data_IF_934979760632
#
_entry.id   IF_934979760632
#
_cell.length_a   1.000
_cell.length_b   1.000
_cell.length_c   1.000
_cell.angle_alpha   90.00
_cell.angle_beta   90.00
_cell.angle_gamma   90.00
#
_symmetry.space_group_name_H-M   'P 1'
#
loop_
_entity.id
_entity.type
_entity.pdbx_description
1 polymer ?
#
# COMPACT_ATOMS: atom_id res chain seq x y z
N UNK A 1 11.21 -11.97 5.07
CA UNK A 1 9.42 -12.06 5.26
C UNK A 1 9.27 -12.81 4.68
N UNK A 2 7.51 -13.59 4.62
CA UNK A 2 7.28 -14.67 4.10
C UNK A 2 6.57 -14.70 2.55
N UNK A 3 6.47 -15.94 2.16
CA UNK A 3 5.40 -15.38 1.11
C UNK A 3 3.92 -16.10 1.46
N UNK A 4 3.70 -16.20 2.45
CA UNK A 4 2.26 -17.02 3.06
C UNK A 4 1.85 -15.27 3.86
N UNK A 5 2.80 -14.73 4.34
CA UNK A 5 2.37 -13.28 4.75
C UNK A 5 2.14 -12.00 3.92
N UNK A 6 2.74 -12.17 2.78
CA UNK A 6 2.44 -11.55 1.70
C UNK A 6 1.14 -11.87 0.65
N UNK A 7 0.87 -12.61 0.83
CA UNK A 7 -0.57 -13.32 0.29
C UNK A 7 -1.60 -13.31 1.15
N UNK A 8 -1.28 -13.31 2.55
CA UNK A 8 -2.52 -13.04 3.10
C UNK A 8 -2.78 -11.47 3.71
N UNK A 9 -1.80 -10.29 2.90
CA UNK A 9 -1.96 -8.90 3.30
C UNK A 9 -2.64 -8.64 1.67
N UNK A 10 -2.11 -9.55 0.84
CA UNK A 10 -2.85 -9.05 -0.44
C UNK A 10 -4.56 -9.47 -0.60
N UNK A 11 -4.86 -10.72 -0.43
CA UNK A 11 -6.25 -11.13 -0.02
C UNK A 11 -7.00 -10.69 0.69
N UNK A 12 -6.62 -9.75 2.23
CA UNK A 12 -7.28 -9.26 2.91
C UNK A 12 -6.97 -7.75 2.08
N UNK A 13 -6.41 -7.16 1.55
CA UNK A 13 -6.72 -5.85 0.18
C UNK A 13 -7.38 -6.27 -0.70
N UNK A 14 -7.46 -7.19 -1.73
CA UNK A 14 -8.53 -7.70 -2.35
C UNK A 14 -9.56 -7.93 -2.39
N UNK A 15 -9.95 -8.34 -0.62
CA UNK A 15 -11.19 -8.36 -0.13
C UNK A 15 -12.22 -7.02 0.06
N UNK A 16 -11.28 -6.13 0.86
CA UNK A 16 -11.88 -4.35 1.25
C UNK A 16 -11.85 -4.41 -0.40
N UNK A 17 -11.13 -3.92 -1.29
CA UNK A 17 -11.32 -3.20 -2.22
C UNK A 17 -12.14 -3.58 -3.21
N UNK A 18 -13.12 -5.06 -2.85
CA UNK A 18 -14.13 -5.44 -3.61
C UNK A 18 -15.55 -5.72 -2.90
N UNK A 19 -15.40 -4.93 -1.38
CA UNK A 19 -16.58 -5.03 -0.47
C UNK A 19 -17.33 -4.30 -1.22
N UNK A 20 -16.98 -3.25 -1.96
CA UNK A 20 -18.02 -1.97 -2.03
C UNK A 20 -18.42 -2.08 -4.07
N UNK A 21 -18.16 -3.76 -4.31
CA UNK A 21 -18.43 -3.60 -5.75
C UNK A 21 -17.88 -4.59 -6.93
N UNK A 22 -18.17 -5.32 -7.55
CA UNK A 22 -17.67 -6.24 -8.46
C UNK A 22 -16.51 -5.49 -9.76
N UNK A 23 -16.21 -4.09 -9.07
CA UNK A 23 -15.40 -3.10 -10.31
C UNK A 23 -14.00 -3.60 -10.49
N UNK A 24 -13.51 -3.65 -11.56
CA UNK A 24 -12.01 -4.05 -11.67
C UNK A 24 -10.62 -3.37 -10.73
N UNK A 25 -10.08 -3.95 -10.50
CA UNK A 25 -8.90 -3.64 -9.23
C UNK A 25 -8.07 -2.19 -9.94
N UNK A 26 -8.04 -1.93 -10.84
CA UNK A 26 -7.40 -0.68 -11.39
C UNK A 26 -8.54 0.73 -11.16
N UNK A 27 -9.72 -0.14 -11.08
CA UNK A 27 -10.91 1.04 -11.12
C UNK A 27 -11.18 1.44 -9.12
N UNK A 28 -10.81 0.35 -8.49
CA UNK A 28 -11.54 0.51 -7.11
C UNK A 28 -9.97 0.84 -6.56
N UNK A 29 -9.12 1.00 -7.01
CA UNK A 29 -7.67 0.95 -5.99
C UNK A 29 -7.56 3.22 -6.54
N UNK A 30 -8.37 3.61 -7.40
CA UNK A 30 -7.96 4.82 -7.60
C UNK A 30 -7.29 5.88 -6.38
N UNK A 31 -8.17 5.94 -5.25
CA UNK A 31 -8.44 6.85 -4.66
C UNK A 31 -7.91 6.30 -3.04
N UNK A 32 -7.18 5.48 -2.27
CA UNK A 32 -6.61 5.55 -1.27
C UNK A 32 -5.45 5.22 -0.77
N UNK A 33 -4.35 5.38 -1.35
CA UNK A 33 -2.92 4.95 -1.49
C UNK A 33 -2.66 5.00 -0.16
N UNK A 34 -3.22 5.95 0.47
CA UNK A 34 -2.87 6.37 1.65
C UNK A 34 -2.85 5.27 3.27
N UNK A 35 -4.75 5.45 3.21
CA UNK A 35 -5.27 4.47 4.16
C UNK A 35 -5.28 2.75 3.57
N UNK A 36 -4.72 3.12 2.56
CA UNK A 36 -4.24 1.20 1.89
C UNK A 36 -3.01 0.79 2.80
N UNK A 37 -2.03 1.73 2.84
CA UNK A 37 -0.54 1.02 3.03
C UNK A 37 -0.59 1.28 4.45
N UNK A 38 -1.09 2.08 5.31
CA UNK A 38 -1.61 2.45 6.54
C UNK A 38 -2.11 1.28 7.29
N UNK A 39 -2.88 -0.03 6.08
CA UNK A 39 -4.26 -1.11 6.97
C UNK A 39 -3.05 -2.29 6.50
N UNK A 40 -2.47 -2.25 5.25
CA UNK A 40 -1.35 -2.86 5.23
C UNK A 40 -0.66 -3.40 6.41
N UNK A 41 0.54 -1.76 5.93
CA UNK A 41 1.49 -1.67 7.60
C UNK A 41 1.26 -2.10 8.81
N UNK A 42 -0.25 -2.00 9.16
CA UNK A 42 -0.72 -2.54 10.28
C UNK A 42 -0.52 -4.23 10.35
N UNK A 43 -1.23 -4.53 9.07
CA UNK A 43 -1.23 -6.12 8.79
C UNK A 43 -0.01 -6.82 9.35
N UNK A 44 1.25 -6.06 8.90
CA UNK A 44 2.20 -6.39 8.93
C UNK A 44 2.84 -6.62 10.29
N UNK A 45 2.75 -5.50 11.29
CA UNK A 45 2.76 -5.29 12.22
C UNK A 45 2.91 -6.41 13.15
N UNK A 46 1.40 -7.02 13.10
CA UNK A 46 0.58 -7.42 13.81
C UNK A 46 1.62 -9.27 14.10
N UNK A 47 2.30 -9.74 12.15
CA UNK A 47 2.91 -10.89 12.49
C UNK A 47 4.43 -10.88 12.67
N UNK A 48 4.52 -9.51 12.11
CA UNK A 48 6.21 -8.99 12.42
C UNK A 48 6.15 -7.63 13.34
N UNK A 49 6.16 -7.56 14.94
CA UNK A 49 5.92 -6.60 15.69
C UNK A 49 7.54 -6.04 16.11
N UNK A 50 8.74 -6.87 15.44
CA UNK A 50 10.17 -6.48 15.42
C UNK A 50 10.38 -5.43 14.21
N UNK A 51 9.63 -5.52 12.98
CA UNK A 51 10.20 -5.04 11.53
C UNK A 51 10.03 -3.22 11.89
N UNK A 52 10.71 -2.65 11.09
CA UNK A 52 10.46 -1.14 11.16
C UNK A 52 9.78 -0.68 9.52
N UNK A 53 8.71 -0.12 10.02
CA UNK A 53 7.90 -0.13 8.93
C UNK A 53 7.58 1.62 8.76
N UNK A 54 7.91 1.63 7.01
CA UNK A 54 7.83 3.24 7.20
C UNK A 54 6.94 3.51 5.54
N UNK A 55 5.95 4.46 5.99
CA UNK A 55 5.36 4.66 4.95
C UNK A 55 5.88 5.61 4.19
N UNK A 56 6.37 5.63 2.43
CA UNK A 56 7.05 6.50 1.56
C UNK A 56 5.95 7.21 0.81
N UNK A 57 5.96 8.54 0.41
CA UNK A 57 4.81 8.98 -0.20
C UNK A 57 6.11 9.70 -1.15
N UNK A 58 4.98 9.41 -2.45
CA UNK A 58 5.97 9.51 -3.74
C UNK A 58 4.87 10.95 -4.86
N UNK A 59 5.11 12.02 -4.98
CA UNK A 59 5.28 12.86 -6.16
C UNK A 59 5.85 11.86 -7.44
N UNK A 60 4.91 11.65 -8.56
CA UNK A 60 5.00 10.97 -9.55
C UNK A 60 5.09 12.19 -10.83
N UNK A 61 4.03 12.77 -10.64
CA UNK A 61 3.90 13.79 -11.47
C UNK A 61 3.01 14.98 -10.60
N UNK A 62 2.51 16.55 -11.08
CA UNK A 62 1.55 17.33 -10.71
C UNK A 62 0.09 16.37 -10.35
N UNK A 63 -0.19 15.61 -10.66
CA UNK A 63 -1.23 15.09 -10.33
C UNK A 63 -1.64 13.76 -9.70
N UNK A 64 -0.54 13.10 -10.03
CA UNK A 64 -0.49 12.10 -9.32
C UNK A 64 0.72 11.72 -8.30
N UNK A 65 0.20 11.36 -6.81
CA UNK A 65 0.51 11.22 -5.83
C UNK A 65 0.62 9.89 -5.21
N UNK A 66 1.38 9.10 -5.00
CA UNK A 66 1.51 7.61 -4.72
C UNK A 66 2.27 6.98 -3.22
N UNK A 67 1.57 6.34 -2.94
CA UNK A 67 2.28 6.26 -1.24
C UNK A 67 2.49 4.49 -1.28
N UNK A 68 3.75 4.12 -0.77
CA UNK A 68 3.83 2.53 -0.81
C UNK A 68 4.73 2.32 0.58
N UNK A 69 5.10 1.42 0.97
CA UNK A 69 5.64 0.83 2.36
C UNK A 69 6.95 0.72 2.18
N UNK A 70 8.24 1.01 3.00
CA UNK A 70 8.70 0.35 3.54
C UNK A 70 9.10 -0.56 4.65
N UNK A 71 9.43 -2.06 4.24
CA UNK A 71 9.36 -2.67 5.51
C UNK A 71 11.06 -3.60 6.12
N UNK A 72 11.08 -2.89 6.83
CA UNK A 72 12.83 -3.73 6.99
C UNK A 72 12.89 -4.72 8.11
N UNK A 73 13.55 -5.89 7.94
CA UNK A 73 12.96 -7.15 8.69
C UNK A 73 14.20 -8.37 8.15
N UNK A 74 14.75 -8.87 9.21
CA UNK A 74 16.04 -9.88 8.78
C UNK A 74 16.37 -9.29 7.69
N UNK A 75 17.45 -8.36 8.36
CA UNK A 75 18.69 -7.89 7.42
C UNK A 75 18.49 -6.89 6.35
N UNK A 76 17.05 -6.95 5.77
CA UNK A 76 16.60 -6.88 3.89
C UNK A 76 15.30 -5.42 4.07
N UNK A 77 15.37 -4.72 3.01
CA UNK A 77 14.38 -4.07 2.36
C UNK A 77 13.32 -4.34 2.41
N UNK A 78 12.31 -4.77 2.18
CA UNK A 78 10.87 -4.99 1.59
C UNK A 78 10.30 -4.09 1.22
N UNK A 79 10.24 -3.44 -0.21
CA UNK A 79 9.39 -2.23 -0.97
C UNK A 79 8.05 -2.69 -0.99
N UNK A 80 6.67 -2.46 -0.83
CA UNK A 80 5.19 -2.93 -0.91
C UNK A 80 4.47 -1.88 -1.10
N UNK A 81 4.11 -2.48 -2.76
CA UNK A 81 2.83 -1.46 -3.42
C UNK A 81 1.49 -2.65 -3.08
N UNK A 82 0.80 -2.11 -1.75
CA UNK A 82 -0.22 -2.67 -1.56
C UNK A 82 -1.73 -2.50 -3.15
N UNK A 83 -1.41 -1.58 -3.48
CA UNK A 83 -2.58 -0.83 -4.41
C UNK A 83 -1.64 -0.34 -5.78
N UNK A 84 -0.56 -1.40 -6.28
CA UNK A 84 -0.09 -1.16 -7.40
C UNK A 84 -0.74 -0.93 -8.60
N UNK A 85 -2.02 -1.38 -9.10
CA UNK A 85 -2.82 -1.64 -9.77
C UNK A 85 -3.65 -0.17 -10.24
N UNK A 86 -3.21 1.13 -9.37
CA UNK A 86 -3.67 2.15 -9.93
C UNK A 86 -2.86 2.65 -10.68
N UNK A 87 -1.67 2.79 -10.97
CA UNK A 87 -0.71 2.74 -11.91
C UNK A 87 -0.22 1.57 -13.06
N UNK A 88 -0.21 0.77 -12.23
CA UNK A 88 0.01 -0.82 -13.26
C UNK A 88 -0.95 -1.56 -13.55
N UNK A 89 -2.41 -1.46 -14.42
CA UNK A 89 -3.23 -1.85 -14.41
C UNK A 89 -3.17 -3.52 -14.94
N UNK A 90 -2.19 -3.66 -15.51
CA UNK A 90 -2.26 -4.96 -15.88
C UNK A 90 -1.38 -6.17 -14.78
N UNK A 91 -1.06 -5.72 -13.54
CA UNK A 91 -0.67 -6.84 -12.51
C UNK A 91 -1.37 -7.59 -11.74
N UNK A 92 -1.35 -8.66 -11.27
CA UNK A 92 -1.98 -9.59 -10.96
C UNK A 92 -1.92 -9.29 -9.09
N UNK A 93 -0.43 -9.05 -8.80
CA UNK A 93 -0.60 -9.32 -7.31
C UNK A 93 0.05 -7.85 -6.84
N UNK A 94 0.22 -7.53 -6.08
CA UNK A 94 0.37 -6.40 -5.19
C UNK A 94 2.32 -6.49 -5.53
N UNK A 95 2.99 -5.03 -5.60
CA UNK A 95 4.09 -5.21 -5.91
C UNK A 95 4.88 -5.70 -4.30
N UNK A 96 6.01 -6.81 -4.71
CA UNK A 96 6.92 -6.16 -3.38
C UNK A 96 8.29 -6.51 -4.27
N UNK A 97 9.24 -5.30 -3.97
CA UNK A 97 10.52 -5.85 -4.29
C UNK A 97 11.63 -5.52 -3.32
N UNK A 98 12.38 -6.54 -3.03
CA UNK A 98 13.12 -6.64 -2.22
C UNK A 98 14.88 -6.38 -2.04
N UNK A 99 15.56 -5.59 -1.48
CA UNK A 99 17.07 -4.88 -1.69
C UNK A 99 17.44 -5.02 -0.48
N UNK A 100 18.82 -5.44 -0.24
CA UNK A 100 19.46 -5.51 1.00
C UNK A 100 19.13 -4.19 1.99
N UNK A 101 19.62 -2.84 1.64
CA UNK A 101 19.24 -1.92 2.07
C UNK A 101 18.15 -0.84 1.63
N UNK A 102 17.56 0.12 2.42
CA UNK A 102 16.37 0.73 2.16
C UNK A 102 16.96 2.10 1.28
N UNK A 103 18.45 2.43 1.28
CA UNK A 103 18.35 3.31 -0.03
C UNK A 103 18.51 2.31 -1.19
N UNK A 104 19.33 1.81 -1.81
CA UNK A 104 18.83 0.63 -2.84
C UNK A 104 17.39 0.62 -3.02
N UNK A 105 16.69 -0.06 -2.45
CA UNK A 105 14.94 -0.02 -2.90
C UNK A 105 14.30 0.94 -3.12
N UNK A 106 15.00 2.49 -2.58
CA UNK A 106 14.24 4.22 -2.71
C UNK A 106 14.57 4.24 -4.12
N UNK A 107 16.05 4.22 -4.65
CA UNK A 107 16.67 4.01 -5.68
C UNK A 107 15.93 3.31 -6.82
N UNK A 108 15.57 1.88 -6.57
CA UNK A 108 14.59 0.99 -7.18
C UNK A 108 13.04 1.78 -7.65
N UNK A 109 12.34 1.96 -6.15
CA UNK A 109 11.28 2.84 -6.21
C UNK A 109 11.41 3.97 -7.38
N UNK A 110 11.78 4.71 -7.15
CA UNK A 110 12.32 6.13 -8.37
C UNK A 110 12.62 5.35 -9.50
N UNK A 111 13.09 4.43 -9.99
CA UNK A 111 13.26 3.77 -11.57
C UNK A 111 11.64 3.17 -11.63
N UNK A 112 11.55 2.55 -11.03
CA UNK A 112 10.11 1.92 -11.48
C UNK A 112 8.48 3.06 -11.59
N UNK A 113 8.76 3.66 -10.60
CA UNK A 113 7.45 4.67 -10.53
C UNK A 113 7.95 6.23 -11.26
N UNK A 114 8.84 6.53 -11.08
CA UNK A 114 9.34 7.99 -11.32
C UNK A 114 9.25 8.64 -10.13
N UNK A 115 9.46 10.23 -10.68
CA UNK A 115 9.40 11.11 -9.52
C UNK A 115 9.93 11.48 -8.30
N UNK A 116 9.54 11.82 -7.48
CA UNK A 116 10.37 12.16 -5.90
C UNK A 116 9.30 11.36 -4.63
N UNK A 117 10.22 10.46 -3.93
CA UNK A 117 9.88 9.74 -2.95
C UNK A 117 10.80 9.65 -2.05
N UNK A 118 9.75 10.10 -0.96
CA UNK A 118 10.42 10.53 0.42
C UNK A 118 9.56 9.51 1.80
N UNK A 119 10.39 8.93 3.13
CA UNK A 119 9.84 8.94 3.88
C UNK A 119 8.90 10.06 4.29
N UNK A 120 7.71 9.99 4.62
CA UNK A 120 7.19 10.35 5.34
C UNK A 120 6.82 10.32 6.70
N UNK A 121 6.55 9.17 7.21
CA UNK A 121 6.41 8.89 8.59
C UNK A 121 7.01 7.17 8.78
N UNK A 122 7.00 6.63 10.32
CA UNK A 122 6.89 5.40 10.35
C UNK A 122 6.10 5.07 11.04
N UNK A 123 5.46 3.70 10.84
CA UNK A 123 4.43 3.02 11.78
C UNK A 123 4.69 2.80 13.32
N UNK A 124 3.47 3.02 14.43
CA UNK A 124 3.79 2.20 15.46
C UNK A 124 2.68 0.95 16.05
N UNK A 125 3.28 0.72 16.80
CA UNK A 125 1.61 -0.88 16.96
C UNK A 125 0.88 0.20 18.00
N UNK A 126 1.42 1.56 18.29
CA UNK A 126 0.04 2.19 19.23
C UNK A 126 -0.72 2.98 18.33
N UNK A 127 -0.26 2.84 17.05
CA UNK A 127 -1.25 3.44 15.88
C UNK A 127 -2.49 2.79 15.60
N UNK A 128 -2.90 1.23 15.99
CA UNK A 128 -3.41 0.20 16.01
C UNK A 128 -5.33 0.62 16.09
N UNK A 129 -5.28 1.89 17.07
CA UNK A 129 -6.47 2.21 17.72
C UNK A 129 -7.31 3.03 16.50
N UNK A 130 -6.68 3.24 15.06
CA UNK A 130 -7.27 3.69 14.23
C UNK A 130 -7.63 2.72 13.02
N UNK A 131 -7.35 1.58 13.11
CA UNK A 131 -7.68 0.58 12.28
C UNK A 131 -9.09 0.60 11.75
N UNK A 132 -9.92 0.34 12.53
CA UNK A 132 -11.48 0.34 11.57
C UNK A 132 -11.69 1.37 11.12
N UNK A 133 -11.46 2.58 11.76
CA UNK A 133 -11.61 4.00 10.92
C UNK A 133 -10.87 4.11 9.26
N UNK A 134 -9.55 3.13 9.31
CA UNK A 134 -9.39 3.34 8.10
C UNK A 134 -10.14 2.46 6.99
N UNK A 135 -10.46 1.00 7.71
CA UNK A 135 -11.31 0.24 6.86
C UNK A 135 -12.77 0.71 6.19
N UNK A 136 -13.07 1.49 7.58
CA UNK A 136 -14.56 2.26 6.90
C UNK A 136 -14.26 3.57 6.43
N UNK A 137 -13.56 4.41 6.08
CA UNK A 137 -12.66 5.34 5.42
C UNK A 137 -12.86 4.66 3.70
N UNK A 138 -11.96 3.87 4.17
CA UNK A 138 -12.05 3.16 2.53
C UNK A 138 -13.23 2.52 1.66
N UNK A 139 -14.33 2.19 2.78
CA UNK A 139 -15.60 1.48 2.43
C UNK A 139 -16.66 3.05 1.98
N UNK A 140 -16.19 3.75 2.48
CA UNK A 140 -16.91 4.79 2.05
C UNK A 140 -16.64 5.64 0.86
N UNK A 141 -15.21 5.77 0.63
CA UNK A 141 -14.79 6.45 -0.25
C UNK A 141 -14.62 5.44 -1.75
N UNK A 142 -14.45 4.44 -1.40
CA UNK A 142 -14.72 3.88 -2.88
C UNK A 142 -16.02 3.72 -3.23
N UNK A 143 -17.30 3.78 -2.04
CA UNK A 143 -18.78 4.00 -3.09
C UNK A 143 -19.12 4.99 -3.46
N UNK A 144 -18.01 5.98 -3.30
CA UNK A 144 -18.27 7.89 -3.71
C UNK A 144 -17.56 7.45 -5.04
N UNK A 145 -16.38 6.71 -5.20
CA UNK A 145 -15.66 6.44 -6.37
C UNK A 145 -16.87 5.69 -7.50
N UNK A 146 -17.26 5.23 -7.26
CA UNK A 146 -18.48 4.13 -7.26
C UNK A 146 -19.71 5.18 -8.53
N UNK A 147 -20.24 6.00 -7.56
CA UNK A 147 -21.24 6.97 -7.82
C UNK A 147 -20.87 7.76 -8.92
N UNK A 148 -19.61 8.46 -8.74
CA UNK A 148 -18.96 9.72 -9.35
C UNK A 148 -18.74 9.06 -10.91
N UNK A 149 -18.25 8.17 -11.18
CA UNK A 149 -17.82 7.27 -12.49
C UNK A 149 -18.97 6.76 -13.44
N UNK A 150 -20.23 6.56 -12.65
CA UNK A 150 -21.77 6.54 -13.33
C UNK A 150 -22.69 7.56 -13.56
N UNK A 151 -21.66 8.94 -13.57
CA UNK A 151 -22.03 9.88 -13.99
C UNK A 151 -21.69 10.32 -14.89
#
# INVERSE_FOLDING_TARGET
MTKELIEGVQKKMIHLLKKVGDKPLPILAQNYCDEVVHLAGNWILDELPNARIYIVKGIIDRKVHHDLLIVEYGGKAYGIDPVIWRIFKGKKSILVSTKQTMPELLIEIQKLYQGIWRISERLEKSGFERRMDWERRIEMKVDETIHEAAL
#
